data_IF_964374396671
#
_entry.id   IF_964374396671
#
_cell.length_a   1.000
_cell.length_b   1.000
_cell.length_c   1.000
_cell.angle_alpha   90.00
_cell.angle_beta   90.00
_cell.angle_gamma   90.00
#
_symmetry.space_group_name_H-M   'P 1'
#
loop_
_entity.id
_entity.type
_entity.pdbx_description
1 polymer ?
#
# COMPACT_ATOMS: atom_id res chain seq x y z
N UNK A 1 12.23 -20.00 5.81
CA UNK A 1 11.61 -18.80 4.63
C UNK A 1 10.66 -17.95 5.00
N UNK A 2 11.09 -16.73 4.59
CA UNK A 2 10.62 -15.50 4.63
C UNK A 2 9.02 -15.16 4.16
N UNK A 3 8.71 -16.75 3.87
CA UNK A 3 7.51 -16.48 2.08
C UNK A 3 6.63 -15.93 2.57
N UNK A 4 5.54 -14.97 2.38
CA UNK A 4 4.28 -14.28 2.74
C UNK A 4 3.29 -15.73 2.53
N UNK A 5 3.62 -16.69 1.58
CA UNK A 5 2.27 -17.73 1.49
C UNK A 5 1.96 -18.39 2.46
N UNK A 6 2.43 -18.82 3.60
CA UNK A 6 2.05 -19.03 5.09
C UNK A 6 0.86 -18.48 5.67
N UNK A 7 1.18 -16.70 5.54
CA UNK A 7 0.37 -15.94 5.63
C UNK A 7 -0.63 -15.18 5.08
N UNK A 8 -1.21 -15.65 3.93
CA UNK A 8 -2.02 -15.43 3.21
C UNK A 8 -1.70 -14.10 2.59
N UNK A 9 -0.26 -13.53 2.30
CA UNK A 9 0.19 -12.29 1.75
C UNK A 9 -0.12 -11.47 2.99
N UNK A 10 -0.32 -11.65 4.26
CA UNK A 10 0.09 -10.20 5.40
C UNK A 10 0.71 -9.77 5.74
N UNK A 11 1.73 -10.62 5.83
CA UNK A 11 2.92 -10.61 5.84
C UNK A 11 4.49 -11.18 5.48
N UNK A 12 5.63 -10.41 4.67
CA UNK A 12 7.04 -11.27 4.54
C UNK A 12 6.64 -10.76 2.94
N UNK A 13 7.90 -11.47 2.50
CA UNK A 13 8.35 -11.84 1.03
C UNK A 13 7.30 -12.39 0.09
N UNK A 14 6.73 -11.61 -0.93
CA UNK A 14 5.57 -11.89 -2.06
C UNK A 14 6.74 -12.08 -3.29
N UNK A 15 7.13 -13.26 -4.04
CA UNK A 15 7.91 -13.41 -5.43
C UNK A 15 7.16 -12.60 -6.26
N UNK A 16 7.93 -12.64 -7.34
CA UNK A 16 7.26 -12.18 -8.51
C UNK A 16 6.91 -13.04 -8.92
N UNK A 17 5.71 -12.87 -10.05
CA UNK A 17 4.69 -13.78 -10.54
C UNK A 17 3.54 -14.76 -9.62
N UNK A 18 3.33 -13.88 -8.49
CA UNK A 18 2.65 -14.54 -7.63
C UNK A 18 1.04 -13.39 -7.95
N UNK A 19 1.22 -12.17 -7.51
CA UNK A 19 0.34 -11.22 -7.61
C UNK A 19 0.21 -10.81 -8.83
N UNK A 20 -1.19 -11.14 -9.39
CA UNK A 20 -2.05 -10.59 -10.85
C UNK A 20 -3.23 -9.80 -9.99
N UNK A 21 -3.30 -8.38 -11.44
CA UNK A 21 -4.69 -7.45 -11.31
C UNK A 21 -5.79 -8.53 -11.58
N UNK A 22 -6.75 -7.93 -11.34
CA UNK A 22 -8.37 -8.45 -11.42
C UNK A 22 -8.67 -8.35 -12.66
N UNK A 23 -8.95 -9.87 -13.30
CA UNK A 23 -9.53 -9.52 -14.65
C UNK A 23 -8.14 -9.85 -15.66
N UNK A 24 -7.16 -9.77 -15.38
CA UNK A 24 -6.07 -10.36 -15.88
C UNK A 24 -5.36 -11.80 -15.71
N UNK A 25 -4.40 -12.11 -16.28
CA UNK A 25 -4.13 -14.12 -16.31
C UNK A 25 -2.62 -13.33 -16.46
N UNK A 26 -1.72 -12.43 -16.88
CA UNK A 26 -0.46 -12.48 -16.82
C UNK A 26 -0.25 -11.50 -15.62
N UNK A 27 0.81 -12.25 -14.37
CA UNK A 27 1.47 -11.27 -13.30
C UNK A 27 1.87 -10.59 -13.48
N UNK A 28 1.97 -9.56 -12.58
CA UNK A 28 2.49 -8.17 -12.31
C UNK A 28 4.33 -8.85 -12.42
N UNK A 29 5.25 -7.94 -13.04
CA UNK A 29 6.48 -7.97 -12.66
C UNK A 29 6.85 -7.11 -11.68
N UNK A 30 6.35 -7.53 -10.20
CA UNK A 30 7.12 -7.25 -9.13
C UNK A 30 7.40 -8.29 -8.24
N UNK A 31 8.02 -8.04 -7.12
CA UNK A 31 8.30 -8.48 -5.90
C UNK A 31 8.08 -7.42 -4.76
N UNK A 32 7.69 -8.13 -3.53
CA UNK A 32 7.91 -7.08 -2.38
C UNK A 32 7.62 -7.73 -1.31
N UNK A 33 7.78 -6.99 -0.52
CA UNK A 33 7.51 -7.21 1.56
C UNK A 33 6.64 -6.69 1.31
N UNK A 34 5.83 -6.89 2.76
CA UNK A 34 4.81 -7.03 3.59
C UNK A 34 5.61 -6.71 5.16
N UNK A 35 4.96 -5.66 5.58
CA UNK A 35 5.19 -4.99 7.36
C UNK A 35 3.98 -4.66 7.36
N UNK A 36 3.57 -5.07 8.45
CA UNK A 36 2.46 -4.02 9.70
C UNK A 36 2.28 -4.01 10.94
N UNK A 37 1.59 -3.27 11.99
CA UNK A 37 1.46 -2.87 12.77
C UNK A 37 2.44 -3.56 13.51
N UNK A 38 3.15 -3.44 14.61
CA UNK A 38 3.56 -3.86 16.02
C UNK A 38 2.28 -4.04 16.45
N UNK A 39 2.09 -5.68 16.93
CA UNK A 39 0.96 -6.12 17.91
C UNK A 39 1.08 -6.42 18.95
N UNK A 40 0.14 -6.05 19.89
CA UNK A 40 -0.14 -6.06 21.13
C UNK A 40 -1.43 -7.11 21.64
N UNK A 41 -1.94 -6.98 22.59
CA UNK A 41 -3.08 -8.20 22.79
C UNK A 41 -4.51 -7.09 22.72
N UNK A 42 -4.19 -5.78 22.26
CA UNK A 42 -5.50 -4.52 22.16
C UNK A 42 -5.60 -5.14 20.48
N UNK A 43 -5.28 -5.99 19.54
CA UNK A 43 -5.46 -6.16 18.20
C UNK A 43 -6.09 -7.33 18.15
N UNK A 44 -6.86 -7.39 16.78
CA UNK A 44 -7.34 -8.81 16.22
C UNK A 44 -6.35 -10.00 16.18
N UNK A 45 -6.62 -10.82 16.69
CA UNK A 45 -5.80 -12.13 16.97
C UNK A 45 -5.66 -12.76 15.72
N UNK A 46 -6.74 -12.17 14.66
CA UNK A 46 -6.66 -12.86 12.91
C UNK A 46 -5.40 -11.71 12.61
N UNK A 47 -5.12 -10.51 12.74
CA UNK A 47 -3.76 -10.04 12.52
C UNK A 47 -2.39 -10.52 13.11
N UNK A 48 -1.65 -10.60 11.71
CA UNK A 48 -0.37 -11.57 11.89
C UNK A 48 0.27 -10.78 12.42
N UNK A 49 1.20 -10.93 13.25
CA UNK A 49 2.79 -10.21 13.46
C UNK A 49 3.70 -10.02 12.46
N UNK A 50 4.28 -9.12 12.50
CA UNK A 50 5.57 -9.21 11.80
C UNK A 50 6.62 -9.95 12.15
N UNK A 51 7.43 -10.41 10.41
CA UNK A 51 8.51 -11.65 10.29
C UNK A 51 9.49 -11.20 10.97
N UNK A 52 10.42 -11.96 11.78
CA UNK A 52 11.48 -11.25 12.34
C UNK A 52 12.91 -11.76 11.22
N UNK A 53 13.62 -11.15 10.56
CA UNK A 53 14.94 -11.60 10.08
C UNK A 53 16.14 -11.95 10.46
N UNK A 54 16.44 -12.55 10.62
CA UNK A 54 17.71 -12.98 12.01
C UNK A 54 18.65 -12.26 11.38
N UNK A 55 19.46 -12.08 10.00
CA UNK A 55 20.09 -11.79 8.97
C UNK A 55 20.45 -10.59 9.07
N UNK A 56 19.42 -9.96 9.45
CA UNK A 56 18.85 -8.34 9.39
C UNK A 56 18.67 -7.93 10.53
N UNK A 57 18.97 -8.13 11.31
CA UNK A 57 18.31 -7.48 12.92
C UNK A 57 17.91 -6.30 13.23
N UNK A 58 18.61 -5.47 12.46
CA UNK A 58 17.85 -3.97 12.32
C UNK A 58 16.66 -3.46 11.29
N UNK A 59 16.67 -4.76 10.56
CA UNK A 59 15.61 -4.69 9.76
C UNK A 59 13.89 -4.16 10.08
N UNK A 60 13.68 -5.25 10.88
CA UNK A 60 12.31 -4.51 11.53
C UNK A 60 12.28 -3.12 12.40
N UNK A 61 13.38 -2.72 13.11
CA UNK A 61 13.20 -1.36 13.36
C UNK A 61 13.30 -0.30 12.41
N UNK A 62 14.12 -0.65 11.52
CA UNK A 62 13.45 0.95 10.93
C UNK A 62 12.19 0.42 10.41
N UNK A 63 11.96 -0.78 9.59
CA UNK A 63 9.92 -0.85 8.85
C UNK A 63 9.47 -0.83 10.31
N UNK A 64 9.33 -0.56 11.23
CA UNK A 64 8.60 -0.45 12.70
C UNK A 64 8.12 1.26 12.44
N UNK A 65 9.64 2.13 12.70
CA UNK A 65 9.78 3.28 12.74
C UNK A 65 9.26 4.23 11.55
N UNK A 66 9.49 3.69 10.11
CA UNK A 66 9.04 3.84 8.90
C UNK A 66 7.33 3.72 8.99
N UNK A 67 6.69 2.62 9.19
CA UNK A 67 5.35 2.19 9.67
C UNK A 67 4.76 3.26 10.38
N UNK A 68 5.39 3.24 11.59
CA UNK A 68 4.52 4.37 12.57
C UNK A 68 4.07 5.59 11.79
N UNK A 69 5.94 6.20 10.94
CA UNK A 69 5.47 7.66 10.74
C UNK A 69 4.72 7.78 9.18
N UNK A 70 4.49 6.79 8.56
CA UNK A 70 3.55 6.57 7.79
C UNK A 70 2.17 7.01 8.12
N UNK A 71 1.93 6.03 9.05
CA UNK A 71 1.11 5.65 9.84
C UNK A 71 0.65 6.93 10.43
N UNK A 72 1.16 7.79 10.88
CA UNK A 72 0.78 9.29 11.55
C UNK A 72 0.17 10.31 10.83
N UNK A 73 0.89 10.16 9.56
CA UNK A 73 0.59 11.22 8.04
C UNK A 73 -0.83 10.36 7.83
N UNK A 74 -0.84 9.52 7.36
CA UNK A 74 -1.97 8.87 7.26
C UNK A 74 -2.94 8.96 8.09
N UNK A 75 -3.17 8.86 8.92
CA UNK A 75 -4.24 9.55 10.09
C UNK A 75 -4.58 11.00 9.91
N UNK A 76 -3.29 11.78 9.86
CA UNK A 76 -4.00 13.00 9.64
C UNK A 76 -3.96 13.73 7.95
N UNK A 77 -4.45 12.57 7.29
CA UNK A 77 -4.72 13.07 5.91
C UNK A 77 -6.39 12.55 5.80
N UNK A 78 -6.42 11.31 6.74
CA UNK A 78 -7.88 10.75 6.71
C UNK A 78 -8.94 11.86 7.57
N UNK A 79 -8.10 12.64 8.52
CA UNK A 79 -8.68 13.67 9.07
C UNK A 79 -9.54 14.77 8.58
N UNK A 80 -8.68 15.54 7.59
CA UNK A 80 -8.55 16.31 6.59
C UNK A 80 -9.93 16.24 5.52
N UNK A 81 -9.65 14.53 5.22
CA UNK A 81 -11.13 14.20 4.20
C UNK A 81 -11.97 14.26 4.97
N UNK A 82 -11.63 13.97 6.23
CA UNK A 82 -13.41 13.22 7.16
C UNK A 82 -13.91 14.94 7.36
N UNK A 83 -13.24 15.99 7.36
CA UNK A 83 -13.55 17.52 7.62
C UNK A 83 -14.02 18.01 6.45
N UNK A 84 -13.33 17.99 5.41
CA UNK A 84 -13.56 18.17 3.82
C UNK A 84 -14.93 18.21 3.17
N UNK A 85 -15.74 16.37 3.79
CA UNK A 85 -16.79 16.23 3.48
C UNK A 85 -17.57 16.15 4.20
N UNK A 86 -17.38 16.63 5.48
CA UNK A 86 -18.50 17.39 6.52
C UNK A 86 -18.61 16.22 7.67
N UNK A 87 -17.39 15.59 7.90
CA UNK A 87 -17.90 14.21 8.96
C UNK A 87 -16.74 14.88 10.41
N UNK A 88 -16.71 14.19 11.68
CA UNK A 88 -15.92 14.64 12.30
C UNK A 88 -14.77 14.37 12.01
N UNK A 89 -13.51 15.07 12.41
CA UNK A 89 -11.85 14.75 11.98
C UNK A 89 -11.22 13.57 12.45
N UNK A 90 -12.45 13.13 13.37
CA UNK A 90 -11.72 11.45 14.10
C UNK A 90 -12.57 10.04 13.62
N UNK A 91 -13.43 10.57 12.73
CA UNK A 91 -14.34 9.85 12.23
C UNK A 91 -13.85 8.44 11.57
N UNK A 92 -12.52 8.37 11.21
CA UNK A 92 -11.63 7.40 9.98
C UNK A 92 -11.07 6.62 11.10
N UNK A 93 -10.39 7.65 12.42
CA UNK A 93 -9.51 7.10 13.23
C UNK A 93 -9.62 5.34 13.59
N UNK A 94 -11.14 5.26 14.95
CA UNK A 94 -10.91 4.07 15.10
C UNK A 94 -11.06 2.50 14.08
N UNK A 95 -11.19 3.13 12.58
CA UNK A 95 -11.19 2.47 11.60
C UNK A 95 -9.51 1.64 11.36
N UNK A 96 -8.82 2.73 11.58
CA UNK A 96 -7.08 2.36 10.97
C UNK A 96 -6.28 2.25 12.35
N UNK A 97 -6.63 2.71 13.83
CA UNK A 97 -5.84 3.02 14.62
C UNK A 97 -5.65 1.47 15.14
N UNK A 98 -6.55 0.47 15.23
CA UNK A 98 -5.96 -1.37 15.51
C UNK A 98 -6.15 -2.32 14.35
N UNK A 99 -6.18 -1.43 12.68
CA UNK A 99 -6.48 -2.13 11.55
C UNK A 99 -5.23 -2.71 11.07
N UNK A 100 -5.55 -3.67 9.74
CA UNK A 100 -4.34 -4.43 9.42
C UNK A 100 -3.50 -3.42 8.23
N UNK A 101 -3.18 -2.18 8.56
CA UNK A 101 -2.52 -1.19 7.36
C UNK A 101 -1.00 -2.20 7.11
N UNK A 102 -0.90 -1.68 5.82
CA UNK A 102 0.53 -2.41 5.76
C UNK A 102 1.49 -1.73 5.16
N UNK A 103 2.62 -1.43 5.28
CA UNK A 103 3.74 -1.27 4.85
C UNK A 103 3.95 -1.71 3.64
N UNK A 104 4.22 -1.53 2.15
CA UNK A 104 4.33 -2.37 1.21
C UNK A 104 6.32 -1.87 0.77
N UNK A 105 7.13 -2.91 0.74
CA UNK A 105 8.20 -2.05 0.13
C UNK A 105 8.65 -2.96 -1.19
N UNK A 106 8.29 -2.20 -2.22
CA UNK A 106 8.14 -2.78 -4.03
C UNK A 106 9.34 -2.96 -4.54
N UNK A 107 10.07 -3.71 -5.46
CA UNK A 107 10.73 -3.81 -6.30
C UNK A 107 10.28 -4.36 -7.44
N UNK A 108 10.36 -3.20 -8.41
CA UNK A 108 10.39 -3.45 -9.50
C UNK A 108 11.76 -3.91 -10.50
N UNK A 109 11.85 -5.40 -11.14
CA UNK A 109 13.07 -5.66 -11.96
C UNK A 109 12.78 -5.04 -13.41
N UNK A 110 14.00 -4.70 -14.07
CA UNK A 110 13.80 -4.43 -14.75
C UNK A 110 13.29 -5.25 -15.87
N UNK A 111 12.26 -4.46 -17.16
CA UNK A 111 11.55 -5.30 -18.24
C UNK A 111 12.23 -5.06 -19.17
N UNK A 112 12.25 -5.91 -20.62
CA UNK A 112 12.59 -5.72 -21.63
C UNK A 112 11.47 -4.79 -22.66
N UNK A 113 11.65 -3.56 -23.15
CA UNK A 113 10.69 -2.56 -23.66
C UNK A 113 9.88 -3.30 -24.76
N UNK A 114 10.35 -4.71 -24.88
CA UNK A 114 9.78 -5.74 -26.17
C UNK A 114 8.59 -6.54 -25.71
N UNK A 115 8.57 -6.65 -24.69
CA UNK A 115 7.76 -7.55 -23.54
C UNK A 115 6.36 -6.94 -23.22
N UNK A 116 5.30 -8.05 -23.50
CA UNK A 116 4.01 -7.69 -23.10
C UNK A 116 3.67 -7.45 -21.38
N UNK A 117 4.71 -7.38 -21.14
CA UNK A 117 4.71 -7.76 -19.36
C UNK A 117 4.79 -6.29 -19.15
N UNK A 118 3.97 -5.88 -18.24
CA UNK A 118 3.74 -4.73 -16.54
C UNK A 118 4.59 -5.09 -15.80
N UNK A 119 4.82 -3.50 -14.99
CA UNK A 119 5.60 -3.62 -13.67
C UNK A 119 4.42 -4.05 -12.70
N UNK A 120 3.23 -3.00 -13.05
CA UNK A 120 1.81 -3.24 -12.22
C UNK A 120 1.28 -2.91 -13.24
N UNK A 121 -0.20 -3.80 -13.13
CA UNK A 121 -1.62 -3.89 -14.60
C UNK A 121 -2.76 -2.09 -13.69
N UNK A 122 -2.96 -1.79 -14.25
CA UNK A 122 -4.35 -0.56 -13.99
C UNK A 122 -5.06 -1.81 -12.49
N UNK A 123 -5.14 -0.75 -11.95
CA UNK A 123 -6.42 -1.31 -10.74
C UNK A 123 -6.56 -0.44 -9.92
N UNK A 124 -7.36 -0.58 -9.24
CA UNK A 124 -7.55 -0.07 -7.79
C UNK A 124 -7.29 -0.57 -6.28
N UNK A 125 -7.14 0.20 -5.33
CA UNK A 125 -6.23 0.11 -4.02
C UNK A 125 -7.71 -0.17 -3.33
N UNK A 126 -7.83 -1.48 -2.18
CA UNK A 126 -8.53 -1.84 -1.66
C UNK A 126 -8.26 -1.37 -0.23
N UNK A 127 -8.29 -0.08 0.09
CA UNK A 127 -8.44 0.62 0.62
C UNK A 127 -8.97 1.35 1.45
N UNK A 128 -9.00 2.56 2.54
CA UNK A 128 -9.58 4.18 2.44
C UNK A 128 -8.68 4.96 1.88
N UNK A 129 -7.39 4.98 1.82
CA UNK A 129 -6.02 5.73 1.41
C UNK A 129 -4.46 5.17 1.30
N UNK A 130 -4.21 5.46 -0.03
CA UNK A 130 -2.79 4.17 -0.15
C UNK A 130 -1.24 6.06 -0.20
N UNK A 131 -0.40 6.00 0.56
CA UNK A 131 0.54 6.67 0.71
C UNK A 131 1.82 6.01 -0.26
N UNK A 132 1.90 6.86 -1.10
CA UNK A 132 2.99 6.41 -2.36
C UNK A 132 4.20 7.43 -1.74
N UNK A 133 5.42 6.43 -1.67
CA UNK A 133 6.43 7.03 -1.46
C UNK A 133 7.15 6.78 -3.07
N UNK A 134 7.45 7.65 -4.00
CA UNK A 134 8.03 7.42 -5.37
C UNK A 134 9.46 7.05 -5.80
N UNK A 135 9.47 6.12 -6.61
CA UNK A 135 10.69 5.57 -7.02
C UNK A 135 11.24 6.91 -8.02
N UNK A 136 12.35 7.35 -7.97
CA UNK A 136 13.13 7.83 -8.79
C UNK A 136 12.83 7.84 -10.37
N UNK A 137 12.69 6.80 -10.73
CA UNK A 137 11.97 6.49 -12.43
C UNK A 137 10.54 6.78 -12.50
N UNK A 138 10.05 7.42 -13.48
CA UNK A 138 9.03 7.44 -14.17
C UNK A 138 7.65 5.79 -14.15
N UNK A 139 6.50 6.37 -14.06
CA UNK A 139 5.52 5.18 -14.66
C UNK A 139 4.38 5.00 -13.82
N UNK A 140 4.27 5.79 -13.06
CA UNK A 140 2.92 5.88 -12.38
C UNK A 140 1.66 7.18 -13.52
N UNK A 141 0.76 6.54 -13.05
CA UNK A 141 -0.50 7.34 -14.30
C UNK A 141 -1.43 6.73 -13.75
N UNK A 142 -1.89 7.86 -13.61
CA UNK A 142 -3.93 7.66 -13.46
C UNK A 142 -4.63 7.57 -14.49
N UNK A 143 -5.81 6.89 -14.47
CA UNK A 143 -7.11 6.90 -15.42
C UNK A 143 -8.16 8.18 -15.05
N UNK A 144 -8.05 9.01 -15.80
CA UNK A 144 -8.99 10.11 -15.80
C UNK A 144 -10.34 10.07 -16.49
N UNK A 145 -10.97 10.90 -15.77
CA UNK A 145 -12.77 10.22 -15.77
C UNK A 145 -13.38 10.27 -17.85
N UNK A 146 -12.65 11.07 -18.88
CA UNK A 146 -12.68 11.16 -20.11
C UNK A 146 -12.03 9.84 -21.02
N UNK A 147 -11.38 8.64 -19.83
CA UNK A 147 -10.41 7.92 -20.39
C UNK A 147 -9.09 8.16 -20.77
N UNK A 148 -8.52 9.51 -20.78
CA UNK A 148 -7.13 9.66 -20.91
C UNK A 148 -6.38 9.18 -19.60
N UNK A 149 -5.16 8.49 -19.63
CA UNK A 149 -4.13 8.44 -18.79
C UNK A 149 -3.13 9.64 -18.82
N UNK A 150 -3.22 9.95 -17.04
CA UNK A 150 -2.66 11.38 -16.73
C UNK A 150 -1.26 10.67 -16.09
N UNK A 151 -0.16 10.90 -16.83
CA UNK A 151 1.36 11.01 -15.73
C UNK A 151 1.58 11.42 -14.87
N UNK A 152 1.65 11.39 -13.64
CA UNK A 152 2.13 11.38 -12.04
C UNK A 152 3.29 11.56 -11.68
N UNK A 153 4.41 12.71 -11.90
CA UNK A 153 5.83 12.95 -11.79
C UNK A 153 5.67 13.34 -10.06
N UNK A 154 5.25 12.51 -9.00
CA UNK A 154 6.20 13.10 -7.77
C UNK A 154 7.63 13.41 -7.83
N UNK A 155 7.74 14.65 -6.74
CA UNK A 155 9.16 15.51 -6.93
C UNK A 155 9.77 13.91 -5.56
N UNK A 156 10.67 14.19 -5.58
CA UNK A 156 11.58 13.64 -4.51
C UNK A 156 11.44 13.72 -2.79
N UNK A 157 10.39 14.89 -2.66
CA UNK A 157 10.03 15.03 -1.41
C UNK A 157 8.40 15.08 -0.89
N UNK A 158 7.91 14.50 -1.80
CA UNK A 158 6.19 14.32 -2.28
C UNK A 158 6.11 12.55 -1.63
N UNK A 159 4.84 12.83 -1.17
CA UNK A 159 4.20 11.42 -0.83
C UNK A 159 2.71 11.44 -1.73
N UNK A 160 2.95 10.48 -3.03
CA UNK A 160 1.56 10.86 -3.35
C UNK A 160 0.33 10.22 -2.46
N UNK A 161 -0.86 10.69 -1.91
CA UNK A 161 -2.04 10.35 -1.72
C UNK A 161 -3.11 9.79 -2.73
N UNK A 162 -3.67 9.00 -3.23
CA UNK A 162 -4.62 8.39 -3.88
C UNK A 162 -5.76 7.79 -2.74
N UNK A 163 -7.41 7.89 -2.89
CA UNK A 163 -8.35 6.82 -2.49
C UNK A 163 -8.59 5.35 -2.76
N UNK A 164 -8.76 4.93 -2.33
CA UNK A 164 -9.19 3.29 -2.52
C UNK A 164 -10.54 3.85 -2.59
N UNK A 165 -10.89 1.94 -2.84
CA UNK A 165 -12.36 1.49 -3.38
C UNK A 165 -13.09 1.70 -1.73
N UNK A 166 -12.31 1.13 -0.67
CA UNK A 166 -13.22 1.19 0.71
C UNK A 166 -13.91 2.73 1.12
N UNK A 167 -12.77 3.84 0.89
CA UNK A 167 -13.00 4.99 1.10
C UNK A 167 -14.41 5.68 0.08
N UNK A 168 -14.46 5.19 -1.33
CA UNK A 168 -15.58 5.34 -2.20
C UNK A 168 -16.88 4.68 -1.73
N UNK A 169 -16.85 3.91 -1.56
CA UNK A 169 -17.76 2.74 -0.74
C UNK A 169 -18.68 4.08 0.78
N UNK A 170 -17.91 3.97 1.50
CA UNK A 170 -18.29 5.04 2.67
C UNK A 170 -18.39 6.01 2.88
N UNK A 171 -17.95 6.90 1.72
CA UNK A 171 -18.60 8.40 1.20
C UNK A 171 -19.61 8.20 0.16
N UNK A 172 -20.12 7.05 -0.62
CA UNK A 172 -21.15 7.27 -1.58
C UNK A 172 -20.38 8.07 -2.30
N UNK A 173 -19.09 7.74 -2.74
CA UNK A 173 -18.54 8.46 -3.99
C UNK A 173 -18.43 9.48 -3.95
N UNK A 174 -18.70 10.48 -3.01
CA UNK A 174 -18.53 11.94 -2.78
C UNK A 174 -17.44 12.55 -2.87
#
# INVERSE_FOLDING_TARGET
>A
TYSSIGSKGARGYTPKGIETAVGEEIPDQKEFWHHGPNIDETFDKEIPKNLVIDQLPEFNMYFDDLYSDLHKIGINVLSIIAKTIGLNDNFFKPWVEKGNSLLRSIHYPPVESSSNLHRARAHEDINLITLLIGAEEGGLEVLHRDGSWIKVKPSSKAIVCNIGDMMQLVTDKR
#
